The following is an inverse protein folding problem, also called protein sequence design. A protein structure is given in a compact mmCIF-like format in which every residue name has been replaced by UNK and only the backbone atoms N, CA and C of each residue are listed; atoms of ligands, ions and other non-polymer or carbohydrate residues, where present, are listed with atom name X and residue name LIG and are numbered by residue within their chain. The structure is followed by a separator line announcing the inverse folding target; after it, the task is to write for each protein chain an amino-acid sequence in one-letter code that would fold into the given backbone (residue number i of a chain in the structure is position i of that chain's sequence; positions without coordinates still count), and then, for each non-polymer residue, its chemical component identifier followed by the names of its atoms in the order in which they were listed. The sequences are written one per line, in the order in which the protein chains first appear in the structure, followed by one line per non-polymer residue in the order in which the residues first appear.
data_IF_401924792987
#
_entry.id   IF_401924792987
#
_cell.length_a   1.000
_cell.length_b   1.000
_cell.length_c   1.000
_cell.angle_alpha   90.00
_cell.angle_beta   90.00
_cell.angle_gamma   90.00
#
_symmetry.space_group_name_H-M   'P 1'
#
loop_
_entity.id
_entity.type
_entity.pdbx_description
1 polymer ?
#
# COMPACT_ATOMS: atom_id res chain seq x y z
N UNK A 1 -1.41 -8.79 9.46
CA UNK A 1 -2.15 -8.34 8.79
C UNK A 1 -3.81 -7.97 9.73
N UNK A 2 -4.25 -9.20 10.41
CA UNK A 2 -5.32 -8.57 10.99
C UNK A 2 -5.34 -7.67 12.11
N UNK A 3 -4.82 -7.38 12.87
CA UNK A 3 -4.32 -6.75 14.11
C UNK A 3 -4.38 -5.15 13.46
N UNK A 4 -3.59 -5.17 12.60
CA UNK A 4 -3.25 -3.67 11.78
C UNK A 4 -4.15 -3.21 11.32
N UNK A 5 -5.46 -3.79 10.46
CA UNK A 5 -6.58 -3.45 10.15
C UNK A 5 -7.20 -2.91 11.37
N UNK A 6 -7.59 -3.53 12.29
CA UNK A 6 -8.06 -2.88 13.63
C UNK A 6 -7.24 -1.65 14.10
N UNK A 7 -6.14 -1.26 14.40
CA UNK A 7 -5.46 -0.70 14.53
C UNK A 7 -5.82 0.07 13.59
N UNK A 8 -5.59 0.66 12.66
CA UNK A 8 -6.09 1.52 11.83
C UNK A 8 -7.89 1.81 11.16
N UNK A 9 -8.74 0.43 11.57
CA UNK A 9 -9.88 1.07 12.03
C UNK A 9 -9.89 2.16 13.26
N UNK A 10 -9.56 1.58 14.19
CA UNK A 10 -9.57 2.24 15.62
C UNK A 10 -9.15 3.70 15.35
N UNK A 11 -7.89 3.90 14.14
CA UNK A 11 -7.71 5.09 14.13
C UNK A 11 -8.48 5.72 13.78
N UNK A 12 -8.74 5.23 12.71
CA UNK A 12 -10.00 6.41 11.42
C UNK A 12 -11.20 6.50 12.62
N UNK A 13 -11.94 5.32 13.25
CA UNK A 13 -12.88 6.22 14.35
C UNK A 13 -12.17 7.00 15.32
N UNK A 14 -11.00 7.08 15.51
CA UNK A 14 -10.73 7.43 17.03
C UNK A 14 -10.63 9.28 16.42
N UNK A 15 -9.63 9.14 15.07
CA UNK A 15 -9.85 10.19 14.37
C UNK A 15 -11.16 11.46 14.04
N UNK A 16 -12.52 10.52 13.85
CA UNK A 16 -13.85 11.05 13.34
C UNK A 16 -14.21 11.51 14.44
N UNK A 17 -13.78 10.78 15.29
CA UNK A 17 -14.19 11.32 17.11
C UNK A 17 -13.30 12.82 17.30
N UNK A 18 -12.34 12.69 17.24
CA UNK A 18 -11.17 13.55 17.55
C UNK A 18 -11.76 15.01 17.43
N UNK A 19 -12.45 16.18 17.98
CA UNK A 19 -12.63 17.89 17.88
C UNK A 19 -11.96 18.28 16.43
N UNK A 20 -13.21 18.95 16.09
CA UNK A 20 -12.73 19.47 14.70
C UNK A 20 -11.80 20.64 14.47
N UNK A 21 -11.23 20.95 15.92
CA UNK A 21 -9.94 21.79 15.99
C UNK A 21 -8.69 21.33 15.79
N UNK A 22 -8.89 20.00 16.40
CA UNK A 22 -7.57 19.34 15.88
C UNK A 22 -7.29 18.29 14.52
N UNK A 23 -8.40 18.10 13.79
CA UNK A 23 -8.58 17.71 12.64
C UNK A 23 -8.30 18.56 11.40
N UNK A 24 -8.19 20.29 12.00
CA UNK A 24 -7.81 20.66 10.91
C UNK A 24 -6.06 21.27 10.86
N UNK A 25 -5.52 20.63 11.89
CA UNK A 25 -4.07 20.62 12.23
C UNK A 25 -3.42 19.85 10.33
N UNK A 26 -2.09 20.06 10.26
CA UNK A 26 -1.64 19.18 9.04
C UNK A 26 -1.15 17.68 9.57
N UNK A 27 -1.17 17.46 10.90
CA UNK A 27 -0.83 16.34 11.60
C UNK A 27 -2.19 15.68 11.18
N UNK A 28 -3.63 15.61 11.46
CA UNK A 28 -4.53 14.96 11.15
C UNK A 28 -4.99 14.72 10.15
N UNK A 29 -4.43 15.40 8.64
CA UNK A 29 -4.53 15.07 7.14
C UNK A 29 -3.30 13.98 6.74
N UNK A 30 -2.09 13.84 7.57
CA UNK A 30 -1.49 12.54 7.70
C UNK A 30 -1.84 11.56 7.84
N UNK A 31 -2.09 11.75 9.31
CA UNK A 31 -2.42 10.43 10.10
C UNK A 31 -3.53 9.80 8.94
N UNK A 32 -4.36 10.85 8.48
CA UNK A 32 -5.54 10.01 7.60
C UNK A 32 -5.10 9.49 6.29
N UNK A 33 -4.21 10.20 5.86
CA UNK A 33 -3.84 9.31 4.38
C UNK A 33 -2.80 7.95 4.91
N UNK A 34 -2.19 7.98 5.87
CA UNK A 34 -1.25 6.94 6.27
C UNK A 34 -2.11 5.68 6.96
N UNK A 35 -3.68 6.12 7.77
CA UNK A 35 -4.45 4.73 7.68
C UNK A 35 -4.94 4.73 6.85
N UNK A 36 -5.28 5.39 5.74
CA UNK A 36 -6.00 4.34 4.42
C UNK A 36 -5.51 4.13 3.50
N UNK A 37 -3.53 4.25 3.69
CA UNK A 37 -2.92 3.21 3.33
C UNK A 37 -2.68 2.39 3.49
N UNK A 38 -2.89 2.41 4.68
CA UNK A 38 -2.64 0.93 6.13
C UNK A 38 -3.96 0.22 5.83
N UNK A 39 -5.02 0.45 5.87
CA UNK A 39 -6.08 -0.20 5.60
C UNK A 39 -6.22 -0.40 4.21
N UNK A 40 -5.73 0.18 3.46
CA UNK A 40 -6.27 -0.40 1.94
C UNK A 40 -5.27 -1.56 1.84
N UNK A 41 -3.82 -1.93 2.52
CA UNK A 41 -2.79 -2.96 2.66
C UNK A 41 -3.28 -3.90 2.98
N UNK A 42 -4.27 -3.76 3.98
CA UNK A 42 -4.68 -4.64 5.40
C UNK A 42 -5.24 -5.69 4.29
N UNK A 43 -6.59 -5.08 3.89
CA UNK A 43 -7.74 -5.48 2.74
C UNK A 43 -7.36 -5.55 1.95
N UNK A 44 -6.42 -5.63 1.09
CA UNK A 44 -6.18 -6.20 -0.07
C UNK A 44 -5.00 -8.04 0.21
N UNK A 45 -4.10 -7.73 0.61
CA UNK A 45 -3.94 -8.90 2.10
C UNK A 45 -5.28 -10.04 2.26
N UNK A 46 -6.07 -9.34 2.79
CA UNK A 46 -7.02 -10.31 3.12
C UNK A 46 -7.88 -10.90 2.08
N UNK A 47 -7.78 -10.32 0.76
CA UNK A 47 -8.07 -10.89 -0.43
C UNK A 47 -7.54 -11.89 -0.79
N UNK A 48 -6.02 -11.23 -0.50
CA UNK A 48 -5.23 -12.28 -1.32
C UNK A 48 -5.38 -13.48 -0.61
N UNK A 49 -5.64 -13.37 0.70
CA UNK A 49 -5.26 -14.96 1.14
C UNK A 49 -6.82 -15.66 1.08
N UNK A 50 -7.89 -15.04 1.15
CA UNK A 50 -8.81 -15.90 0.62
C UNK A 50 -8.87 -16.62 -0.51
N UNK A 51 -8.25 -15.96 -1.93
CA UNK A 51 -7.81 -16.34 -3.17
C UNK A 51 -7.07 -17.33 -3.18
N UNK A 52 -6.19 -17.23 -2.36
CA UNK A 52 -4.33 -18.41 -2.27
C UNK A 52 -5.29 -19.40 -1.91
N UNK A 53 -6.46 -19.80 -0.57
CA UNK A 53 -7.20 -20.48 0.15
C UNK A 53 -8.35 -20.59 -0.92
N UNK A 54 -8.83 -20.19 -0.91
CA UNK A 54 -10.15 -20.57 -2.37
C UNK A 54 -9.07 -21.60 -3.33
N UNK A 55 -7.97 -20.70 -3.64
CA UNK A 55 -7.20 -21.99 -5.00
C UNK A 55 -6.36 -23.39 -4.52
N UNK A 56 -6.19 -23.07 -3.29
CA UNK A 56 -5.47 -24.87 -2.56
C UNK A 56 -6.93 -25.65 -2.48
N UNK A 57 -7.82 -25.21 -2.21
CA UNK A 57 -9.22 -25.59 -1.73
C UNK A 57 -9.56 -26.19 -3.18
N UNK A 58 -9.37 -25.80 -4.47
CA UNK A 58 -9.81 -26.02 -5.68
C UNK A 58 -10.98 -25.75 -6.01
N UNK A 59 -11.28 -24.29 -5.42
CA UNK A 59 -13.21 -24.20 -5.20
C UNK A 59 -12.53 -23.36 -6.75
N UNK A 60 -11.38 -22.73 -7.04
CA UNK A 60 -11.24 -21.64 -8.29
C UNK A 60 -10.98 -22.70 -9.87
N UNK A 61 -10.90 -23.96 -9.35
CA UNK A 61 -10.74 -24.42 -11.10
C UNK A 61 -9.01 -24.68 -11.16
N UNK A 62 -8.31 -25.69 -11.73
CA UNK A 62 -7.00 -25.54 -11.62
C UNK A 62 -6.49 -24.20 -12.46
N UNK A 63 -5.84 -23.62 -11.66
CA UNK A 63 -5.20 -22.00 -11.63
C UNK A 63 -4.31 -21.92 -12.70
N UNK A 64 -3.54 -23.02 -12.73
CA UNK A 64 -1.77 -23.11 -13.26
C UNK A 64 -1.62 -21.93 -14.06
N UNK A 65 -2.72 -21.60 -15.34
CA UNK A 65 -2.08 -20.77 -16.34
C UNK A 65 -3.73 -19.50 -16.35
N UNK A 66 -4.45 -19.59 -15.84
CA UNK A 66 -5.20 -18.64 -16.20
C UNK A 66 -5.29 -16.81 -16.39
N UNK A 67 -5.41 -16.31 -17.72
CA UNK A 67 -5.20 -14.74 -17.55
C UNK A 67 -5.85 -14.08 -16.57
N UNK A 68 -6.94 -14.79 -15.66
CA UNK A 68 -7.75 -14.21 -14.69
C UNK A 68 -6.49 -13.88 -13.45
N UNK A 69 -5.82 -14.82 -13.02
CA UNK A 69 -5.00 -14.99 -11.94
C UNK A 69 -3.84 -14.05 -12.44
N UNK A 70 -3.46 -14.49 -13.06
CA UNK A 70 -2.32 -12.94 -13.67
C UNK A 70 -2.68 -11.73 -13.50
N UNK A 71 -3.89 -11.57 -13.86
CA UNK A 71 -4.88 -10.23 -13.50
C UNK A 71 -4.50 -9.75 -12.40
N UNK A 72 -5.46 -10.85 -11.61
CA UNK A 72 -5.06 -10.81 -10.11
C UNK A 72 -3.68 -10.04 -9.45
N UNK A 73 -2.84 -10.42 -9.80
CA UNK A 73 -1.61 -10.78 -8.86
C UNK A 73 -1.21 -9.48 -9.55
N UNK A 74 -0.98 -8.75 -10.53
CA UNK A 74 -0.84 -7.40 -10.82
C UNK A 74 -1.96 -6.53 -10.18
N UNK A 75 -2.66 -6.49 -9.93
CA UNK A 75 -4.10 -5.75 -9.36
C UNK A 75 -3.47 -5.74 -8.25
N UNK A 76 -3.32 -6.89 -7.38
CA UNK A 76 -3.03 -7.41 -6.12
C UNK A 76 -1.72 -6.09 -5.97
N UNK A 77 -0.65 -6.48 -6.76
CA UNK A 77 0.84 -6.18 -6.52
C UNK A 77 1.10 -4.53 -6.53
N UNK A 78 0.08 -4.30 -7.66
CA UNK A 78 -0.27 -2.62 -7.79
C UNK A 78 -1.20 -2.00 -6.40
N UNK A 79 -2.02 -2.48 -5.80
CA UNK A 79 -2.78 -2.20 -4.78
C UNK A 79 -1.59 -2.04 -3.19
N UNK A 80 -1.09 -3.41 -3.51
CA UNK A 80 -0.06 -3.89 -2.31
C UNK A 80 1.02 -2.25 -2.75
N UNK A 81 1.86 -2.28 -3.96
CA UNK A 81 3.09 -1.63 -3.98
C UNK A 81 2.29 -0.23 -3.47
N UNK A 82 1.07 0.58 -4.26
CA UNK A 82 1.05 1.72 -3.86
C UNK A 82 0.79 2.34 -2.52
N UNK A 83 -0.02 1.01 -1.60
CA UNK A 83 0.16 1.28 -0.29
C UNK A 83 1.49 1.41 0.47
N UNK A 84 2.28 0.72 0.11
CA UNK A 84 3.39 1.01 0.77
C UNK A 84 4.26 2.25 0.50
N UNK A 85 4.10 2.63 -0.66
CA UNK A 85 4.90 3.30 -1.47
C UNK A 85 3.80 4.59 -0.58
N UNK A 86 2.72 4.78 -0.07
CA UNK A 86 2.27 5.91 0.02
C UNK A 86 2.26 6.12 0.91
N UNK A 87 2.11 4.64 2.05
CA UNK A 87 2.67 4.78 3.15
C UNK A 87 4.02 5.74 4.01
N UNK A 88 5.18 5.00 2.74
CA UNK A 88 6.39 5.43 3.19
C UNK A 88 6.76 6.87 2.94
N UNK A 89 6.16 7.09 2.04
CA UNK A 89 6.18 8.69 1.33
C UNK A 89 5.30 9.83 2.80
N UNK A 90 4.32 9.29 3.03
CA UNK A 90 3.36 10.23 4.03
C UNK A 90 4.30 9.85 5.49
N UNK A 91 5.10 8.85 6.24
CA UNK A 91 5.96 8.78 6.86
C UNK A 91 7.58 9.84 6.84
N UNK A 92 8.20 9.50 5.81
CA UNK A 92 9.02 10.65 5.56
C UNK A 92 8.17 12.04 5.24
N UNK A 93 7.20 12.44 4.86
CA UNK A 93 6.52 13.93 4.88
C UNK A 93 6.27 14.34 6.30
N UNK A 94 6.01 13.04 7.78
CA UNK A 94 5.88 12.88 8.08
C UNK A 94 7.27 13.49 9.48
N UNK A 95 8.13 13.30 8.97
CA UNK A 95 9.36 13.34 9.42
C UNK A 95 9.80 14.54 9.12
N UNK A 96 9.77 14.82 7.82
CA UNK A 96 10.33 16.31 7.62
C UNK A 96 9.36 17.18 7.94
N UNK A 97 8.28 17.10 8.55
CA UNK A 97 7.39 18.42 8.80
C UNK A 97 7.79 18.15 10.79
N UNK A 98 7.97 17.45 11.04
CA UNK A 98 8.95 17.54 12.07
C UNK A 98 9.82 18.15 12.59
N UNK A 99 11.07 17.75 11.25
CA UNK A 99 12.36 18.33 11.36
C UNK A 99 12.02 20.32 11.39
N UNK A 100 11.00 20.87 10.22
CA UNK A 100 10.88 21.83 9.93
C UNK A 100 9.96 22.53 10.81
N UNK A 101 9.27 21.97 12.17
CA UNK A 101 8.93 22.48 12.94
C UNK A 101 10.06 23.29 13.71
N UNK A 102 10.57 21.52 13.87
CA UNK A 102 11.86 21.82 15.03
C UNK A 102 12.75 23.19 14.64
N UNK A 103 13.33 23.57 13.38
CA UNK A 103 13.96 24.47 12.83
C UNK A 103 12.80 25.79 12.57
N UNK A 104 10.90 26.02 12.83
CA UNK A 104 10.74 26.85 12.80
C UNK A 104 10.72 27.68 11.63
N UNK A 105 10.44 26.82 10.77
CA UNK A 105 10.36 27.25 9.25
C UNK A 105 9.39 27.05 8.39
N UNK A 106 8.50 28.48 8.57
CA UNK A 106 7.14 28.09 8.16
C UNK A 106 6.78 28.15 6.85
N UNK A 107 7.78 28.34 5.99
CA UNK A 107 7.99 28.49 4.63
C UNK A 107 8.07 26.59 4.09
N UNK A 108 9.35 25.96 4.88
CA UNK A 108 9.22 24.96 4.89
C UNK A 108 7.62 23.50 4.69
N UNK A 109 7.28 24.51 6.02
CA UNK A 109 5.66 23.25 5.97
C UNK A 109 4.70 24.14 5.12
N UNK A 110 4.83 25.35 4.89
CA UNK A 110 3.73 25.85 3.32
C UNK A 110 4.06 24.91 2.26
N UNK A 111 5.13 24.38 1.68
CA UNK A 111 5.57 23.27 0.56
C UNK A 111 5.43 22.13 0.87
N UNK A 112 5.28 21.17 2.32
CA UNK A 112 4.71 19.90 2.72
C UNK A 112 3.35 20.12 2.71
N UNK A 113 2.73 21.36 2.92
CA UNK A 113 1.27 21.25 3.30
C UNK A 113 0.75 20.74 1.20
N UNK A 114 1.30 21.50 0.55
CA UNK A 114 1.21 21.41 -0.44
C UNK A 114 1.07 19.82 -1.37
N UNK A 115 2.57 19.08 -1.06
CA UNK A 115 3.05 18.13 -1.52
C UNK A 115 2.56 17.12 -1.24
N UNK A 116 1.77 17.33 0.32
CA UNK A 116 0.84 15.47 0.41
C UNK A 116 -0.24 14.97 -0.44
N UNK A 117 -0.79 16.16 -0.93
CA UNK A 117 -1.41 15.84 -2.10
C UNK A 117 -1.19 14.70 -3.11
N UNK A 118 0.33 14.89 -3.88
CA UNK A 118 1.06 14.49 -4.87
C UNK A 118 1.54 13.30 -3.88
N UNK A 119 1.73 12.49 -2.82
CA UNK A 119 2.21 11.65 -2.69
C UNK A 119 1.62 10.28 -2.87
N UNK A 120 0.01 10.82 -3.06
CA UNK A 120 -0.48 9.59 -3.74
C UNK A 120 -0.43 8.96 -5.64
N UNK A 121 -0.49 10.17 -6.36
CA UNK A 121 -0.22 9.71 -7.74
C UNK A 121 1.73 9.34 -7.98
N UNK A 122 2.73 9.74 -7.11
CA UNK A 122 3.98 9.47 -7.00
C UNK A 122 4.52 7.92 -6.10
N UNK A 123 3.20 7.51 -5.39
CA UNK A 123 3.43 5.74 -4.92
C UNK A 123 2.54 5.15 -5.69
N UNK A 124 1.98 5.55 -7.11
CA UNK A 124 0.96 4.62 -8.30
C UNK A 124 2.04 4.53 -9.16
N UNK A 125 2.75 5.82 -9.59
CA UNK A 125 3.81 5.91 -10.65
C UNK A 125 4.85 4.92 -10.31
N UNK A 126 5.49 4.91 -8.38
CA UNK A 126 6.74 3.93 -8.31
C UNK A 126 5.79 2.61 -8.13
N UNK A 127 4.95 2.50 -7.80
CA UNK A 127 4.18 1.19 -7.97
C UNK A 127 4.22 0.71 -9.46
N UNK A 128 3.51 1.12 -10.17
CA UNK A 128 3.86 0.70 -11.49
C UNK A 128 5.00 0.76 -12.05
N UNK A 129 6.08 1.55 -11.87
CA UNK A 129 7.47 1.28 -12.30
C UNK A 129 7.89 -0.21 -11.44
N UNK A 130 7.65 -0.45 -10.16
CA UNK A 130 8.06 -1.46 -9.56
C UNK A 130 7.59 -2.93 -10.53
N UNK A 131 6.26 -2.81 -10.97
CA UNK A 131 5.49 -3.66 -11.62
C UNK A 131 6.18 -4.39 -13.31
N UNK A 132 6.04 -2.90 -13.57
CA UNK A 132 7.17 -3.30 -15.07
C UNK A 132 8.22 -3.60 -15.15
N UNK A 133 9.07 -3.41 -14.10
CA UNK A 133 10.44 -4.01 -14.15
C UNK A 133 10.72 -5.52 -13.54
N UNK A 134 10.17 -5.82 -12.91
CA UNK A 134 10.18 -6.75 -11.81
C UNK A 134 9.24 -7.65 -12.59
N UNK A 135 8.35 -7.32 -12.91
CA UNK A 135 6.97 -8.44 -13.23
C UNK A 135 6.32 -9.43 -12.29
N UNK A 136 5.11 -9.80 -12.58
CA UNK A 136 4.53 -10.66 -11.76
C UNK A 136 3.88 -11.79 -12.31
N UNK A 137 3.97 -13.23 -11.86
CA UNK A 137 3.54 -14.27 -12.23
C UNK A 137 2.87 -14.94 -11.13
N UNK A 138 1.90 -15.75 -11.84
CA UNK A 138 1.07 -16.82 -10.61
C UNK A 138 1.59 -17.83 -10.94
N UNK A 139 2.02 -18.66 -9.58
CA UNK A 139 2.49 -19.94 -10.03
C UNK A 139 2.45 -20.56 -8.35
N UNK A 140 1.89 -21.83 -8.82
CA UNK A 140 1.54 -22.70 -7.44
C UNK A 140 0.75 -22.25 -6.57
N UNK A 141 -0.35 -21.37 -6.82
CA UNK A 141 -1.54 -21.01 -6.17
C UNK A 141 -0.87 -19.44 -5.06
N UNK A 142 0.13 -18.53 -5.59
CA UNK A 142 0.64 -17.62 -5.11
C UNK A 142 1.17 -16.90 -6.07
N UNK A 143 1.00 -15.46 -5.66
CA UNK A 143 1.59 -14.33 -6.50
C UNK A 143 3.06 -14.13 -6.13
N UNK A 144 4.01 -14.58 -7.23
CA UNK A 144 5.57 -14.72 -7.24
C UNK A 144 6.20 -13.51 -8.37
N UNK A 145 7.37 -12.88 -7.95
CA UNK A 145 8.29 -11.95 -8.78
C UNK A 145 8.58 -12.42 -10.37
N UNK A 146 8.20 -12.58 -11.09
CA UNK A 146 8.48 -12.64 -12.77
C UNK A 146 9.90 -12.89 -12.53
N UNK A 147 11.18 -11.85 -12.64
CA UNK A 147 12.25 -12.43 -12.47
C UNK A 147 13.01 -13.69 -11.66
N UNK A 148 12.64 -13.75 -10.30
CA UNK A 148 12.83 -14.97 -9.68
C UNK A 148 12.19 -16.61 -10.25
N UNK A 149 10.84 -16.57 -10.54
CA UNK A 149 10.52 -17.53 -11.74
C UNK A 149 11.61 -18.04 -13.08
N UNK A 150 12.18 -17.19 -13.24
CA UNK A 150 12.66 -17.97 -14.85
C UNK A 150 14.58 -18.06 -13.82
N UNK A 151 14.25 -17.45 -13.46
CA UNK A 151 16.07 -18.02 -12.30
C UNK A 151 16.15 -19.61 -11.67
N UNK A 152 14.65 -19.69 -10.95
CA UNK A 152 14.21 -21.19 -10.47
C UNK A 152 13.67 -22.05 -11.64
N UNK A 153 13.20 -21.70 -12.86
CA UNK A 153 13.16 -22.79 -13.83
C UNK A 153 14.38 -23.08 -14.66
N UNK A 154 15.16 -21.75 -14.92
CA UNK A 154 16.66 -22.36 -15.51
C UNK A 154 17.48 -23.18 -14.30
N UNK A 155 17.43 -23.26 -12.85
CA UNK A 155 17.98 -24.34 -12.17
C UNK A 155 17.80 -25.79 -12.21
N UNK A 156 16.80 -26.20 -12.34
CA UNK A 156 16.09 -26.95 -12.49
C UNK A 156 15.73 -28.03 -14.24
#
# INVERSE_FOLDING_TARGET
SGLSAVASVVLLIWLRFATVEHQRKLMGRQLWHLAVADLGFSLSTLVHFAVCLGATAGIFGSIEDSSGMETFCDVFSGVCGTAFFASTFVETHLSVSLLAALCRSSRALFFLKRTLLAAWPLAVVASVYTIVDVGTVWTKGECTRGKHAVLEAAVQ
#
